data_IF_901012520948
#
_entry.id   IF_901012520948
#
_cell.length_a   1.000
_cell.length_b   1.000
_cell.length_c   1.000
_cell.angle_alpha   90.00
_cell.angle_beta   90.00
_cell.angle_gamma   90.00
#
_symmetry.space_group_name_H-M   'P 1'
#
loop_
_entity.id
_entity.type
_entity.pdbx_description
1 polymer ?
#
# COMPACT_ATOMS: atom_id res chain seq x y z
N UNK A 1 12.73 -74.01 45.16
CA UNK A 1 11.71 -73.13 44.25
C UNK A 1 11.87 -71.43 44.92
N UNK A 2 13.12 -70.43 44.65
CA UNK A 2 13.74 -69.66 44.76
C UNK A 2 14.00 -68.78 43.09
N UNK A 3 13.23 -67.74 42.26
CA UNK A 3 13.87 -67.23 41.34
C UNK A 3 14.99 -66.33 40.97
N UNK A 4 16.03 -66.78 40.35
CA UNK A 4 17.13 -65.75 39.91
C UNK A 4 16.39 -64.45 39.22
N UNK A 5 16.42 -63.24 39.37
CA UNK A 5 16.43 -61.80 39.07
C UNK A 5 17.56 -61.55 38.20
N UNK A 6 16.91 -61.78 36.84
CA UNK A 6 17.39 -60.78 35.30
C UNK A 6 17.63 -59.43 35.49
N UNK A 7 18.85 -59.02 36.50
CA UNK A 7 19.48 -57.36 35.86
C UNK A 7 20.39 -57.71 34.86
N UNK A 8 19.43 -57.20 33.64
CA UNK A 8 20.66 -56.87 32.25
C UNK A 8 19.51 -56.06 30.96
N UNK A 9 18.08 -55.68 31.67
CA UNK A 9 17.64 -54.69 30.63
C UNK A 9 17.56 -53.03 31.44
N UNK A 10 17.59 -52.63 32.15
CA UNK A 10 16.74 -51.83 32.49
C UNK A 10 18.21 -50.38 32.43
N UNK A 11 19.56 -50.76 32.10
CA UNK A 11 20.71 -49.94 31.62
C UNK A 11 20.63 -49.32 30.62
N UNK A 12 20.28 -50.22 29.34
CA UNK A 12 20.52 -50.01 28.19
C UNK A 12 19.16 -48.55 27.89
N UNK A 13 18.14 -48.94 28.60
CA UNK A 13 17.09 -48.10 27.66
C UNK A 13 17.00 -46.17 28.50
N UNK A 14 17.88 -46.34 29.68
CA UNK A 14 18.19 -45.06 30.61
C UNK A 14 18.57 -43.73 29.34
N UNK A 15 20.01 -44.52 28.75
CA UNK A 15 21.17 -43.88 27.84
C UNK A 15 20.45 -42.97 26.83
N UNK A 16 19.49 -44.22 26.00
CA UNK A 16 18.64 -43.85 24.70
C UNK A 16 17.73 -42.37 25.11
N UNK A 17 17.18 -42.57 26.13
CA UNK A 17 16.05 -41.67 26.79
C UNK A 17 16.47 -40.11 27.07
N UNK A 18 17.83 -39.62 27.66
CA UNK A 18 18.44 -38.66 27.94
C UNK A 18 19.32 -38.07 26.64
N UNK A 19 19.47 -38.94 25.56
CA UNK A 19 20.21 -38.61 24.73
C UNK A 19 19.10 -38.05 23.64
N UNK A 20 17.93 -38.73 23.32
CA UNK A 20 16.64 -38.03 22.78
C UNK A 20 16.05 -36.59 23.32
N UNK A 21 16.01 -36.94 24.59
CA UNK A 21 15.65 -35.53 25.01
C UNK A 21 16.82 -34.02 25.21
N UNK A 22 18.19 -34.74 24.96
CA UNK A 22 18.88 -33.59 24.81
C UNK A 22 19.11 -33.02 23.53
N UNK A 23 18.77 -34.02 22.40
CA UNK A 23 18.78 -33.84 21.10
C UNK A 23 17.66 -32.97 20.64
N UNK A 24 16.17 -32.91 21.07
CA UNK A 24 15.20 -32.13 20.99
C UNK A 24 15.20 -31.00 22.12
N UNK A 25 16.26 -31.03 23.04
CA UNK A 25 16.62 -29.37 23.38
C UNK A 25 17.68 -28.67 22.67
N UNK A 26 18.64 -29.67 22.13
CA UNK A 26 19.36 -28.80 21.44
C UNK A 26 18.53 -28.22 19.73
N UNK A 27 17.97 -29.21 19.09
CA UNK A 27 17.01 -28.51 18.09
C UNK A 27 16.10 -27.67 18.23
N UNK A 28 15.57 -27.28 19.61
CA UNK A 28 14.68 -26.25 20.48
C UNK A 28 15.78 -24.91 20.53
N UNK A 29 16.51 -24.89 20.65
CA UNK A 29 17.88 -23.58 20.86
C UNK A 29 18.37 -23.46 19.60
N UNK A 30 18.39 -23.99 18.79
CA UNK A 30 19.20 -24.01 17.64
C UNK A 30 18.12 -23.18 16.61
N UNK A 31 17.00 -23.52 16.86
CA UNK A 31 15.70 -22.78 16.19
C UNK A 31 15.15 -21.41 16.48
N UNK A 32 16.13 -20.80 17.70
CA UNK A 32 15.44 -19.16 17.68
C UNK A 32 16.27 -17.93 17.70
N UNK A 33 17.71 -18.62 17.32
CA UNK A 33 18.98 -17.77 17.21
C UNK A 33 19.16 -17.44 15.70
N UNK A 34 18.79 -17.54 14.68
CA UNK A 34 18.55 -17.16 13.39
C UNK A 34 17.91 -16.48 12.83
N UNK A 35 17.52 -15.71 13.76
CA UNK A 35 16.74 -13.66 12.87
C UNK A 35 17.96 -12.64 12.46
N UNK A 36 17.95 -13.45 11.39
CA UNK A 36 19.84 -12.18 11.14
C UNK A 36 19.53 -11.02 10.89
N UNK A 37 20.24 -10.28 11.58
CA UNK A 37 20.31 -8.65 11.42
C UNK A 37 20.43 -8.45 9.88
N UNK A 38 21.13 -8.88 9.29
CA UNK A 38 20.82 -9.10 7.80
C UNK A 38 19.54 -9.09 7.18
N UNK A 39 18.89 -9.92 7.39
CA UNK A 39 17.05 -10.05 6.97
C UNK A 39 16.51 -9.13 7.54
N UNK A 40 17.03 -8.84 8.96
CA UNK A 40 16.07 -7.09 9.18
C UNK A 40 16.35 -6.36 8.35
N UNK A 41 17.75 -5.66 8.27
CA UNK A 41 18.48 -4.71 7.20
C UNK A 41 17.62 -4.84 5.50
N UNK A 42 17.21 -6.46 5.17
CA UNK A 42 17.61 -6.76 4.13
C UNK A 42 15.93 -5.79 3.69
N UNK A 43 15.03 -6.40 4.88
CA UNK A 43 13.31 -6.57 4.88
C UNK A 43 13.07 -4.94 4.75
N UNK A 44 14.05 -3.97 5.88
CA UNK A 44 13.85 -2.86 6.05
C UNK A 44 14.23 -2.06 4.88
N UNK A 45 15.36 -2.04 3.30
CA UNK A 45 15.48 -1.97 2.76
C UNK A 45 14.30 -2.11 1.71
N UNK A 46 13.31 -3.45 1.82
CA UNK A 46 12.85 -3.71 0.84
C UNK A 46 11.50 -3.69 1.13
N UNK A 47 11.29 -2.58 2.14
CA UNK A 47 9.89 -2.03 2.73
C UNK A 47 9.89 -0.67 1.23
N UNK A 48 8.32 -0.96 1.03
CA UNK A 48 7.76 0.13 -0.09
C UNK A 48 7.66 1.74 1.07
N UNK A 49 8.36 2.49 0.12
CA UNK A 49 7.83 3.81 0.51
C UNK A 49 6.68 4.10 0.95
N UNK A 50 6.10 4.24 2.19
CA UNK A 50 4.58 4.71 2.18
C UNK A 50 4.35 6.35 2.10
N UNK A 51 3.46 6.62 1.45
CA UNK A 51 3.36 8.08 1.21
C UNK A 51 1.93 8.67 1.76
N UNK A 52 1.92 9.74 2.43
CA UNK A 52 0.42 10.59 2.67
C UNK A 52 0.16 11.16 1.52
N UNK A 53 -1.46 10.76 1.90
CA UNK A 53 -2.25 11.56 1.29
C UNK A 53 -1.94 13.08 1.65
N UNK A 54 -2.28 13.86 0.54
CA UNK A 54 -2.58 15.32 0.92
C UNK A 54 -3.41 15.84 0.23
N UNK A 55 -4.73 16.64 0.92
CA UNK A 55 -6.08 17.17 0.12
C UNK A 55 -5.59 18.96 -0.01
N UNK A 56 -5.90 18.98 -1.60
CA UNK A 56 -5.97 20.17 -2.02
C UNK A 56 -6.79 21.48 -1.54
N UNK A 57 -6.26 21.91 -0.54
CA UNK A 57 -7.36 22.98 0.39
C UNK A 57 -6.93 24.19 -0.84
N UNK A 58 -8.27 24.53 -1.26
CA UNK A 58 -8.74 25.82 -2.03
C UNK A 58 -9.22 25.22 -3.55
N UNK A 59 -9.37 23.16 -3.58
CA UNK A 59 -9.59 22.98 -4.75
C UNK A 59 -11.21 23.61 -4.81
N UNK A 60 -11.86 23.70 -3.48
CA UNK A 60 -13.86 23.47 -3.51
C UNK A 60 -13.63 25.36 -3.93
N UNK A 61 -12.85 25.96 -3.55
CA UNK A 61 -13.79 27.72 -4.30
C UNK A 61 -13.20 27.26 -5.96
N UNK A 62 -12.48 26.69 -6.27
CA UNK A 62 -12.48 26.80 -7.70
C UNK A 62 -13.41 25.81 -8.46
N UNK A 63 -14.36 25.17 -7.51
CA UNK A 63 -15.22 23.85 -8.31
C UNK A 63 -14.76 22.72 -8.49
N UNK A 64 -13.54 22.37 -7.78
CA UNK A 64 -12.83 21.65 -8.39
C UNK A 64 -13.14 20.55 -6.76
N UNK A 65 -14.19 19.66 -6.60
CA UNK A 65 -14.43 18.82 -5.80
C UNK A 65 -14.38 17.28 -6.41
N UNK A 66 -14.60 16.06 -5.55
CA UNK A 66 -14.77 14.73 -5.75
C UNK A 66 -16.26 14.29 -6.11
N UNK A 67 -16.79 13.98 -6.87
CA UNK A 67 -18.05 13.17 -7.24
C UNK A 67 -18.87 13.61 -6.20
N UNK A 68 -18.54 13.28 -4.44
CA UNK A 68 -19.48 13.64 -3.32
C UNK A 68 -19.48 14.87 -2.65
N UNK A 69 -18.78 16.01 -3.39
CA UNK A 69 -18.02 17.03 -3.15
C UNK A 69 -17.30 17.09 -2.03
N UNK A 70 -16.49 15.86 -1.77
CA UNK A 70 -15.43 16.40 -0.90
C UNK A 70 -13.97 16.33 -1.66
N UNK A 71 -12.82 17.10 -1.21
CA UNK A 71 -11.63 17.82 -1.46
C UNK A 71 -10.98 16.71 -2.48
N UNK A 72 -10.56 16.81 -3.65
CA UNK A 72 -9.23 15.92 -4.06
C UNK A 72 -7.69 15.95 -3.95
N UNK A 73 -7.52 15.24 -3.95
CA UNK A 73 -6.42 14.52 -2.97
C UNK A 73 -4.89 14.16 -4.42
N UNK A 74 -4.03 13.97 -3.11
CA UNK A 74 -3.11 13.23 -4.10
C UNK A 74 -1.59 12.76 -3.03
N UNK A 75 -0.53 12.03 -3.49
CA UNK A 75 0.62 11.52 -2.68
C UNK A 75 1.78 12.04 -3.19
N UNK A 76 2.34 12.37 -2.46
CA UNK A 76 3.78 13.19 -3.35
C UNK A 76 4.71 13.18 -2.65
N UNK A 77 5.66 12.40 -3.17
CA UNK A 77 7.25 12.22 -2.58
C UNK A 77 8.19 13.01 -3.13
N UNK A 78 8.93 14.13 -2.30
CA UNK A 78 9.99 15.32 -3.09
C UNK A 78 11.27 14.20 -3.57
N UNK A 79 11.72 14.36 -4.66
CA UNK A 79 13.04 14.34 -5.16
C UNK A 79 13.98 14.33 -4.87
N UNK A 80 15.03 14.18 -5.29
CA UNK A 80 16.40 14.92 -4.71
C UNK A 80 17.86 15.06 -5.87
N UNK A 81 18.51 15.52 -5.74
CA UNK A 81 19.97 15.84 -6.24
C UNK A 81 19.65 16.27 -7.74
N UNK A 82 19.80 15.63 -9.24
CA UNK A 82 19.29 15.68 -9.95
C UNK A 82 18.07 15.99 -10.63
N UNK A 83 17.24 14.71 -9.73
CA UNK A 83 15.98 15.14 -9.99
C UNK A 83 15.07 15.75 -9.00
N UNK A 84 15.78 16.91 -8.47
CA UNK A 84 15.07 17.62 -7.55
C UNK A 84 14.38 18.53 -8.50
N UNK A 85 14.42 18.97 -10.14
CA UNK A 85 13.62 19.88 -11.08
C UNK A 85 12.83 19.01 -11.71
N UNK A 86 13.21 17.77 -11.90
CA UNK A 86 12.31 16.73 -12.72
C UNK A 86 11.01 16.19 -12.13
N UNK A 87 9.48 16.32 -12.82
CA UNK A 87 8.82 15.46 -12.22
C UNK A 87 7.80 14.66 -12.94
N UNK A 88 7.38 13.21 -12.02
CA UNK A 88 6.39 12.38 -12.54
C UNK A 88 5.63 12.08 -11.54
N UNK A 89 4.32 12.47 -12.86
CA UNK A 89 2.75 12.23 -12.38
C UNK A 89 2.29 11.36 -12.55
N UNK A 90 1.58 10.66 -11.95
CA UNK A 90 0.58 9.16 -12.00
C UNK A 90 -0.68 9.45 -12.02
N UNK A 91 -0.98 9.85 -12.74
CA UNK A 91 -3.23 9.20 -12.65
C UNK A 91 -3.58 8.26 -12.32
N UNK A 92 -3.58 7.81 -10.77
CA UNK A 92 -4.37 6.83 -10.51
C UNK A 92 -5.63 6.42 -11.70
N UNK A 93 -5.71 5.23 -12.21
CA UNK A 93 -7.01 4.66 -12.91
C UNK A 93 -8.11 4.59 -11.92
N UNK A 94 -9.24 4.71 -12.58
CA UNK A 94 -11.05 4.23 -11.84
C UNK A 94 -11.70 4.71 -12.80
N UNK A 95 -11.62 4.20 -13.99
CA UNK A 95 -12.78 3.98 -15.52
C UNK A 95 -13.60 5.22 -15.20
N UNK A 96 -14.80 5.30 -15.70
CA UNK A 96 -15.90 6.34 -15.67
C UNK A 96 -17.30 5.63 -15.42
N UNK A 97 -18.10 6.81 -14.74
CA UNK A 97 -19.61 6.34 -14.15
C UNK A 97 -20.50 6.49 -15.50
N UNK A 98 -20.91 5.69 -16.60
CA UNK A 98 -21.99 5.54 -17.69
C UNK A 98 -23.01 6.39 -17.56
N UNK A 99 -23.56 6.29 -15.98
CA UNK A 99 -25.07 6.69 -16.00
C UNK A 99 -25.02 7.48 -14.44
N UNK A 100 -26.44 7.75 -14.26
CA UNK A 100 -26.35 8.33 -12.97
C UNK A 100 -26.35 7.40 -11.86
N UNK A 101 -26.74 6.30 -12.33
CA UNK A 101 -26.81 5.15 -10.98
C UNK A 101 -25.84 4.23 -10.34
N UNK A 102 -24.35 4.50 -11.25
CA UNK A 102 -22.91 3.91 -11.49
C UNK A 102 -22.48 5.08 -10.95
N UNK A 103 -23.28 6.69 -10.89
CA UNK A 103 -22.06 7.67 -10.46
C UNK A 103 -22.77 7.55 -8.88
N UNK A 104 -23.68 7.63 -8.71
CA UNK A 104 -24.32 7.55 -6.44
C UNK A 104 -23.88 6.28 -6.37
N UNK A 105 -23.09 5.10 -6.90
CA UNK A 105 -22.64 3.85 -5.94
C UNK A 105 -21.05 4.78 -6.25
N UNK A 106 -20.28 5.03 -7.48
CA UNK A 106 -19.11 5.38 -6.89
C UNK A 106 -18.78 6.37 -6.15
N UNK A 107 -19.33 7.31 -5.40
CA UNK A 107 -19.38 8.63 -4.59
C UNK A 107 -19.26 7.50 -3.11
N UNK A 108 -19.59 6.70 -2.99
CA UNK A 108 -19.49 5.78 -1.74
C UNK A 108 -18.02 4.91 -1.50
N UNK A 109 -17.54 5.31 -2.90
CA UNK A 109 -16.31 4.54 -2.84
C UNK A 109 -14.78 5.09 -2.97
N UNK A 110 -13.68 4.84 -2.49
CA UNK A 110 -12.44 5.76 -2.73
C UNK A 110 -12.24 6.60 -3.80
N UNK A 111 -12.93 6.18 -4.97
CA UNK A 111 -13.03 6.95 -6.93
C UNK A 111 -14.36 7.65 -6.85
N UNK A 112 -14.65 8.22 -5.68
CA UNK A 112 -15.89 9.04 -5.72
C UNK A 112 -15.96 9.89 -4.52
N UNK A 113 -14.87 9.93 -3.63
CA UNK A 113 -14.56 10.40 -2.32
C UNK A 113 -13.22 10.45 -1.71
N UNK A 114 -12.53 11.72 -1.24
CA UNK A 114 -11.51 11.35 -0.47
C UNK A 114 -12.02 11.07 0.74
N UNK A 115 -13.00 10.85 1.08
CA UNK A 115 -12.77 10.49 2.57
C UNK A 115 -12.81 8.52 2.79
N UNK A 116 -13.10 7.86 1.31
CA UNK A 116 -12.89 6.58 1.48
C UNK A 116 -11.16 6.05 1.40
N UNK A 117 -10.21 7.44 0.41
CA UNK A 117 -9.36 7.32 0.17
C UNK A 117 -8.20 6.92 1.58
N UNK A 118 -7.46 5.72 0.87
CA UNK A 118 -6.62 5.58 1.44
C UNK A 118 -4.98 6.52 2.08
N UNK A 119 -5.20 6.69 3.42
CA UNK A 119 -4.54 7.70 4.09
C UNK A 119 -2.74 7.40 4.04
N UNK A 120 -2.73 6.56 3.39
CA UNK A 120 -1.13 6.17 3.01
C UNK A 120 -1.29 5.23 1.89
N UNK A 121 -0.23 5.05 0.90
CA UNK A 121 -0.28 3.93 -0.07
C UNK A 121 1.31 3.64 -0.28
N UNK A 122 1.92 2.43 -1.11
CA UNK A 122 2.89 1.95 -1.27
C UNK A 122 3.52 2.73 -2.05
N UNK A 123 4.24 3.49 -2.35
CA UNK A 123 4.92 4.17 -4.35
C UNK A 123 6.10 3.21 -4.30
N UNK A 124 5.63 2.38 -5.61
CA UNK A 124 6.69 1.10 -6.09
C UNK A 124 5.99 1.29 -7.43
N UNK A 125 6.86 -0.13 -8.09
CA UNK A 125 7.01 0.25 -9.45
C UNK A 125 8.10 1.44 -9.91
N UNK A 126 7.49 1.79 -11.34
CA UNK A 126 7.48 3.35 -11.10
C UNK A 126 7.68 4.68 -10.42
N UNK A 127 6.66 4.30 -9.34
CA UNK A 127 7.14 5.55 -8.39
C UNK A 127 7.79 5.40 -7.40
N UNK A 128 8.53 4.16 -7.19
CA UNK A 128 9.73 3.58 -6.49
C UNK A 128 11.05 4.29 -6.09
N UNK A 129 10.98 4.83 -4.81
CA UNK A 129 12.13 5.19 -4.78
C UNK A 129 13.09 4.66 -5.04
N UNK A 130 13.56 3.50 -5.06
CA UNK A 130 14.79 2.29 -5.07
C UNK A 130 15.00 2.12 -7.03
N UNK A 131 16.52 2.91 -7.16
CA UNK A 131 16.89 2.93 -8.00
C UNK A 131 16.82 1.52 -9.19
N UNK A 132 17.30 0.21 -7.92
CA UNK A 132 16.90 -0.95 -9.08
C UNK A 132 15.49 -1.28 -9.36
N UNK A 133 14.60 -0.88 -8.67
CA UNK A 133 13.19 -0.91 -9.31
C UNK A 133 12.73 0.40 -10.29
N UNK A 134 13.17 1.63 -10.32
CA UNK A 134 12.88 2.49 -10.96
C UNK A 134 14.03 3.50 -11.04
N UNK A 135 14.85 2.81 -12.33
CA UNK A 135 16.63 3.02 -12.63
C UNK A 135 16.63 5.07 -13.44
N UNK A 136 15.07 5.12 -14.09
CA UNK A 136 14.78 6.46 -14.45
C UNK A 136 14.70 7.51 -13.57
N UNK A 137 13.42 7.03 -12.27
CA UNK A 137 12.59 8.43 -11.90
C UNK A 137 12.73 8.20 -10.52
N UNK A 138 14.26 7.26 -9.72
CA UNK A 138 13.78 6.66 -8.48
C UNK A 138 14.22 7.98 -7.23
N UNK A 139 14.92 9.38 -7.99
CA UNK A 139 15.26 10.36 -7.72
C UNK A 139 14.61 11.81 -7.92
N UNK A 140 13.67 11.80 -9.00
CA UNK A 140 12.84 12.53 -9.36
C UNK A 140 11.84 12.92 -8.21
N UNK A 141 10.96 14.57 -8.37
CA UNK A 141 9.50 14.29 -7.67
C UNK A 141 8.56 13.52 -8.36
N UNK A 142 7.70 12.66 -7.28
CA UNK A 142 6.52 12.02 -7.64
C UNK A 142 5.27 11.93 -7.15
N UNK A 143 4.33 12.34 -7.41
CA UNK A 143 3.14 12.51 -7.53
C UNK A 143 2.12 11.34 -8.16
N UNK A 144 1.22 11.13 -7.28
CA UNK A 144 0.29 10.36 -7.60
C UNK A 144 -1.11 10.87 -7.43
N UNK A 145 -1.54 11.53 -8.09
CA UNK A 145 -3.20 12.06 -8.19
C UNK A 145 -3.86 10.80 -8.24
N UNK A 146 -4.73 10.77 -7.01
CA UNK A 146 -6.19 10.35 -6.54
C UNK A 146 -7.21 10.73 -7.17
N UNK A 147 -8.00 9.46 -7.58
CA UNK A 147 -8.95 9.34 -9.19
C UNK A 147 -10.21 9.73 -8.27
N UNK A 148 -11.39 10.94 -8.16
CA UNK A 148 -12.23 11.09 -7.67
C UNK A 148 -13.19 11.97 -8.62
N UNK A 149 -13.53 11.86 -9.77
CA UNK A 149 -13.95 12.50 -10.48
C UNK A 149 -15.15 12.02 -11.29
N UNK A 150 -15.34 10.46 -11.24
CA UNK A 150 -15.58 9.51 -12.49
C UNK A 150 -16.07 9.58 -13.47
N UNK A 151 -15.05 10.55 -14.11
CA UNK A 151 -14.92 10.55 -16.17
C UNK A 151 -13.70 10.83 -16.43
N UNK A 152 -12.90 9.79 -15.81
CA UNK A 152 -11.53 9.91 -15.99
C UNK A 152 -10.74 10.91 -16.19
N UNK A 153 -10.74 11.97 -15.56
CA UNK A 153 -10.20 13.23 -15.36
C UNK A 153 -10.58 14.10 -17.23
N UNK A 154 -11.70 13.82 -17.37
CA UNK A 154 -11.96 14.93 -18.46
C UNK A 154 -13.61 15.84 -18.21
N UNK A 155 -13.94 15.46 -17.12
CA UNK A 155 -15.09 16.02 -16.69
C UNK A 155 -14.58 17.62 -16.83
N UNK A 156 -15.69 18.24 -16.72
CA UNK A 156 -16.04 20.01 -16.89
C UNK A 156 -17.12 20.29 -16.31
N UNK A 157 -17.82 19.51 -15.33
CA UNK A 157 -19.24 20.24 -14.81
C UNK A 157 -19.11 21.05 -13.85
N UNK A 158 -19.51 22.43 -13.49
CA UNK A 158 -19.77 23.01 -12.62
C UNK A 158 -21.20 22.87 -11.96
N UNK A 159 -21.61 21.79 -12.12
CA UNK A 159 -23.06 21.89 -11.32
C UNK A 159 -22.95 21.14 -9.46
N UNK A 160 -23.11 21.69 -9.56
CA UNK A 160 -23.15 21.68 -7.77
C UNK A 160 -24.69 20.24 -7.34
N UNK A 161 -25.36 20.56 -8.61
CA UNK A 161 -26.17 19.07 -8.40
C UNK A 161 -25.66 18.08 -9.60
N UNK A 162 -25.47 17.03 -9.46
CA UNK A 162 -25.61 16.15 -10.14
C UNK A 162 -26.79 15.65 -10.57
N UNK A 163 -27.25 15.42 -11.61
CA UNK A 163 -28.67 15.50 -12.27
C UNK A 163 -29.61 16.41 -12.54
N UNK A 164 -28.91 16.64 -13.63
CA UNK A 164 -29.95 17.05 -15.22
C UNK A 164 -30.05 15.90 -15.80
N UNK A 165 -30.75 15.39 -16.32
CA UNK A 165 -30.67 13.92 -17.22
C UNK A 165 -29.90 13.89 -18.52
N UNK A 166 -29.35 12.53 -18.16
CA UNK A 166 -28.39 12.57 -19.52
C UNK A 166 -27.03 12.56 -19.59
N UNK A 167 -26.51 13.60 -18.61
CA UNK A 167 -25.06 13.23 -18.49
C UNK A 167 -24.18 13.19 -17.25
N UNK A 168 -23.61 11.99 -17.26
CA UNK A 168 -22.62 11.69 -15.64
C UNK A 168 -21.30 12.74 -16.25
N UNK A 169 -21.38 14.49 -15.72
CA UNK A 169 -20.65 14.81 -16.01
C UNK A 169 -19.53 14.99 -15.00
N UNK A 170 -18.04 14.58 -14.82
CA UNK A 170 -17.64 14.60 -13.60
C UNK A 170 -16.99 15.91 -13.59
N UNK A 171 -16.47 16.04 -12.17
CA UNK A 171 -15.96 17.41 -11.56
C UNK A 171 -14.60 17.47 -12.31
N UNK A 172 -14.40 19.49 -12.30
CA UNK A 172 -12.97 19.54 -12.79
C UNK A 172 -11.92 19.09 -11.76
N UNK A 173 -10.61 18.67 -12.23
CA UNK A 173 -9.83 18.73 -11.75
C UNK A 173 -8.66 18.99 -12.26
N UNK A 174 -8.73 20.03 -13.80
CA UNK A 174 -7.96 20.73 -13.84
C UNK A 174 -7.43 22.30 -14.08
N UNK A 175 -8.17 22.98 -13.35
CA UNK A 175 -8.04 24.17 -13.47
C UNK A 175 -7.66 25.29 -12.28
N UNK A 176 -6.60 24.29 -12.14
CA UNK A 176 -5.52 25.01 -10.88
C UNK A 176 -5.11 25.78 -11.83
#
# INVERSE_FOLDING_TARGET
MLKRGNSFGAMRMLCWGFGFIGFMFVKLVQGFENGNVTDMLYFNNNRPLMVGLTLIYGAAAKGAVCLDGSLPGYHFHRGYGAGSNSWLIQLEGGGWCGNVRNCIYSKKTRHGSSAFMEKQIPFVGILSNKAWENPDFYNWNRIKIRYCDGASFTGDSQNEGCFSEGNASGSLLWKI
#
